data_IF_298230643381
#
_entry.id   IF_298230643381
#
_cell.length_a   1.000
_cell.length_b   1.000
_cell.length_c   1.000
_cell.angle_alpha   90.00
_cell.angle_beta   90.00
_cell.angle_gamma   90.00
#
_symmetry.space_group_name_H-M   'P 1'
#
loop_
_entity.id
_entity.type
_entity.pdbx_description
1 polymer ?
#
# COMPACT_ATOMS: atom_id res chain seq x y z
N UNK A 1 19.41 -0.91 22.36
CA UNK A 1 19.51 -1.31 21.09
C UNK A 1 19.49 0.26 20.66
N UNK A 2 20.12 -0.12 19.38
CA UNK A 2 20.72 1.20 18.26
C UNK A 2 19.53 1.08 17.16
N UNK A 3 19.01 2.19 16.66
CA UNK A 3 18.29 2.69 15.79
C UNK A 3 18.87 2.40 14.56
N UNK A 4 18.78 1.56 13.76
CA UNK A 4 19.34 1.27 11.95
C UNK A 4 18.81 2.37 11.47
N UNK A 5 20.06 2.96 10.28
CA UNK A 5 19.63 3.66 9.46
C UNK A 5 18.86 3.37 8.52
N UNK A 6 18.57 4.47 7.26
CA UNK A 6 17.74 4.30 5.96
C UNK A 6 18.37 2.69 5.19
N UNK A 7 19.86 3.66 5.06
CA UNK A 7 20.69 3.15 4.63
C UNK A 7 21.55 1.33 5.27
N UNK A 8 21.43 0.94 6.34
CA UNK A 8 21.65 -0.29 6.84
C UNK A 8 20.27 -1.02 6.20
N UNK A 9 18.99 -0.95 6.52
CA UNK A 9 17.95 -1.54 6.35
C UNK A 9 17.93 -1.93 4.67
N UNK A 10 17.87 -0.62 3.72
CA UNK A 10 18.65 -0.92 2.29
C UNK A 10 19.60 -1.92 2.45
N UNK A 11 20.56 -1.88 2.60
CA UNK A 11 21.55 -3.11 2.36
C UNK A 11 21.22 -4.37 2.83
N UNK A 12 20.38 -4.55 4.48
CA UNK A 12 20.04 -5.85 4.54
C UNK A 12 19.13 -6.35 3.66
N UNK A 13 18.34 -5.45 3.15
CA UNK A 13 16.98 -6.55 2.36
C UNK A 13 17.06 -6.51 0.99
N UNK A 14 18.25 -5.95 0.65
CA UNK A 14 18.47 -6.00 -0.90
C UNK A 14 18.70 -7.09 -1.48
N UNK A 15 17.92 -7.66 -2.76
CA UNK A 15 17.60 -8.75 -3.04
C UNK A 15 16.56 -9.63 -2.41
N UNK A 16 16.62 -9.45 -1.55
CA UNK A 16 15.36 -10.44 -0.49
C UNK A 16 13.93 -10.54 -0.55
N UNK A 17 13.55 -9.14 0.14
CA UNK A 17 12.63 -8.44 0.36
C UNK A 17 11.97 -6.84 -0.06
N UNK A 18 11.19 -6.49 -0.46
CA UNK A 18 10.22 -5.37 -0.97
C UNK A 18 10.41 -4.11 0.40
N UNK A 19 10.37 -3.39 0.27
CA UNK A 19 10.24 -2.13 1.55
C UNK A 19 9.60 -1.43 0.97
N UNK A 20 8.07 -0.61 1.99
CA UNK A 20 7.79 0.02 1.40
C UNK A 20 7.76 1.44 2.95
N UNK A 21 8.28 2.40 2.42
CA UNK A 21 8.67 3.46 3.04
C UNK A 21 7.24 4.12 3.56
N UNK A 22 6.66 4.29 4.91
CA UNK A 22 5.85 5.30 4.93
C UNK A 22 6.29 6.68 5.80
N UNK A 23 5.87 7.95 5.71
CA UNK A 23 6.17 9.20 6.24
C UNK A 23 7.58 9.38 5.15
N UNK A 24 8.05 8.84 4.68
CA UNK A 24 9.20 9.38 3.39
C UNK A 24 9.18 9.70 2.95
N UNK A 25 7.50 10.27 2.44
CA UNK A 25 7.06 11.81 1.65
C UNK A 25 8.16 12.81 1.50
N UNK A 26 8.66 13.59 3.11
CA UNK A 26 9.09 14.64 3.15
C UNK A 26 10.40 14.64 3.01
N UNK A 27 11.14 13.36 2.52
CA UNK A 27 12.41 12.95 2.12
C UNK A 27 12.78 12.53 1.13
N UNK A 28 11.54 12.40 0.16
CA UNK A 28 11.44 11.86 -1.29
C UNK A 28 13.02 11.97 -1.75
N UNK A 29 13.68 12.75 -1.99
CA UNK A 29 14.99 13.16 -2.85
C UNK A 29 16.01 12.46 -1.91
N UNK A 30 15.78 12.61 -0.52
CA UNK A 30 17.16 12.35 0.10
C UNK A 30 17.09 10.39 0.53
N UNK A 31 15.83 9.99 0.19
CA UNK A 31 15.67 8.28 0.27
C UNK A 31 15.88 8.15 -1.05
N UNK A 32 15.39 8.68 -2.41
CA UNK A 32 16.29 8.59 -3.41
C UNK A 32 17.80 8.47 -3.52
N UNK A 33 18.36 9.04 -3.02
CA UNK A 33 19.68 9.07 -3.10
C UNK A 33 20.38 7.88 -2.15
N UNK A 34 19.52 7.43 -1.09
CA UNK A 34 20.10 6.55 -0.37
C UNK A 34 19.77 5.17 -1.14
N UNK A 35 18.59 5.21 -1.76
CA UNK A 35 18.47 4.11 -2.77
C UNK A 35 19.35 3.76 -3.45
N UNK A 36 19.56 5.26 -4.62
CA UNK A 36 20.70 5.07 -5.84
C UNK A 36 21.98 4.55 -5.09
N UNK A 37 22.50 4.79 -4.03
CA UNK A 37 23.66 4.69 -3.45
C UNK A 37 23.85 3.23 -3.10
N UNK A 38 22.76 2.18 -2.67
CA UNK A 38 22.70 1.20 -2.11
C UNK A 38 22.32 0.16 -3.84
N UNK A 39 21.52 1.06 -4.74
CA UNK A 39 21.55 -0.03 -5.87
C UNK A 39 19.63 -0.51 -5.55
N UNK A 40 19.55 0.09 -4.73
CA UNK A 40 17.73 -0.82 -4.25
C UNK A 40 16.68 0.14 -5.20
N UNK A 41 16.73 1.12 -5.78
CA UNK A 41 15.69 1.72 -6.47
C UNK A 41 14.42 0.60 -6.53
N UNK A 42 14.30 -0.02 -7.12
CA UNK A 42 13.25 -1.04 -7.87
C UNK A 42 13.20 -1.07 -6.87
N UNK A 43 13.25 -1.77 -5.40
CA UNK A 43 12.61 -2.50 -4.52
C UNK A 43 12.34 -1.89 -3.37
N UNK A 44 12.28 -0.42 -3.95
CA UNK A 44 11.51 0.38 -2.39
C UNK A 44 10.37 1.33 -3.13
N UNK A 45 9.34 1.17 -2.52
CA UNK A 45 8.24 1.43 -2.81
C UNK A 45 8.15 2.57 -1.75
N UNK A 46 7.95 4.20 -2.46
CA UNK A 46 7.15 5.55 -1.65
C UNK A 46 5.99 5.46 -1.81
N UNK A 47 5.53 6.28 -0.95
CA UNK A 47 3.88 6.42 -0.99
C UNK A 47 3.86 7.96 -0.64
N UNK A 48 2.17 8.31 -0.92
CA UNK A 48 1.49 10.00 -0.06
C UNK A 48 0.03 9.68 -0.27
N UNK A 49 -0.27 10.40 0.31
CA UNK A 49 -1.84 10.82 0.36
C UNK A 49 -1.74 12.06 -0.44
N UNK A 50 -1.45 12.43 -1.27
CA UNK A 50 -1.57 13.91 -2.41
C UNK A 50 -2.34 13.82 -3.66
N UNK A 51 -2.60 14.62 -4.59
CA UNK A 51 -2.96 14.51 -4.99
C UNK A 51 -1.76 14.46 -6.77
N UNK A 52 -1.72 13.71 -7.82
CA UNK A 52 -0.56 13.49 -8.35
C UNK A 52 0.32 14.91 -9.15
N UNK A 53 -0.51 15.83 -8.99
CA UNK A 53 -0.10 17.25 -9.35
C UNK A 53 0.82 18.14 -8.11
N UNK A 54 0.42 17.96 -6.99
CA UNK A 54 1.01 18.10 -6.25
C UNK A 54 2.50 17.15 -5.75
N UNK A 55 2.48 16.22 -6.15
CA UNK A 55 3.87 14.91 -6.08
C UNK A 55 4.65 15.44 -7.23
N UNK A 56 4.26 15.69 -8.23
CA UNK A 56 4.94 15.90 -9.74
C UNK A 56 5.60 17.48 -9.26
N UNK A 57 4.61 18.40 -9.18
CA UNK A 57 5.08 19.31 -8.40
C UNK A 57 6.64 19.41 -7.46
N UNK A 58 5.95 18.55 -6.20
CA UNK A 58 6.91 18.79 -5.13
C UNK A 58 8.89 17.95 -5.34
N UNK A 59 8.31 16.93 -6.55
CA UNK A 59 9.48 15.69 -6.64
C UNK A 59 9.75 15.03 -8.14
N UNK A 60 9.03 15.61 -9.00
CA UNK A 60 9.12 15.86 -10.24
C UNK A 60 10.06 14.74 -11.18
N UNK A 61 11.50 15.61 -10.17
CA UNK A 61 12.32 15.42 -10.94
C UNK A 61 13.15 13.71 -10.46
N UNK A 62 12.56 12.81 -9.34
CA UNK A 62 12.80 11.92 -9.18
C UNK A 62 11.29 10.85 -9.09
N UNK A 63 10.24 11.08 -9.23
CA UNK A 63 9.14 10.61 -9.32
C UNK A 63 9.29 9.45 -9.93
N UNK A 64 9.80 9.19 -11.20
CA UNK A 64 9.34 8.54 -12.22
C UNK A 64 10.88 7.74 -12.30
N UNK A 65 11.49 7.74 -11.50
CA UNK A 65 12.97 7.21 -11.32
C UNK A 65 12.48 6.12 -10.21
N UNK A 66 11.13 6.14 -9.48
CA UNK A 66 11.16 5.04 -8.63
C UNK A 66 9.61 4.38 -8.47
N UNK A 67 9.93 3.36 -7.57
CA UNK A 67 8.24 3.17 -7.77
C UNK A 67 7.29 3.65 -6.60
N UNK A 68 6.42 4.21 -7.27
CA UNK A 68 5.17 5.11 -6.14
C UNK A 68 3.72 4.53 -6.25
N UNK A 69 3.46 4.53 -5.01
CA UNK A 69 2.16 4.13 -4.43
C UNK A 69 1.02 5.07 -3.98
N UNK A 70 0.17 5.73 -4.78
CA UNK A 70 -0.98 6.36 -4.23
C UNK A 70 -1.77 6.26 -2.74
N UNK A 71 -1.42 6.25 -2.00
CA UNK A 71 -2.87 6.12 -0.75
C UNK A 71 -3.97 7.05 -0.59
N UNK A 72 -5.10 6.61 -0.75
CA UNK A 72 -6.13 7.16 -0.70
C UNK A 72 -7.40 6.65 -0.04
N UNK A 73 -7.72 8.02 0.58
CA UNK A 73 -8.85 7.40 1.79
C UNK A 73 -9.72 7.87 1.26
N UNK A 74 -10.56 7.01 1.07
CA UNK A 74 -11.88 6.76 -0.10
C UNK A 74 -12.84 7.32 0.91
N UNK A 75 -13.59 7.99 2.46
CA UNK A 75 -14.49 8.80 2.79
C UNK A 75 -13.94 9.95 2.16
N UNK A 76 -12.92 10.60 2.20
CA UNK A 76 -12.89 11.78 1.63
C UNK A 76 -13.32 12.57 0.33
N UNK A 77 -14.17 13.67 0.39
CA UNK A 77 -14.70 14.08 -1.29
C UNK A 77 -14.10 14.51 -2.64
N UNK A 78 -12.76 14.12 -2.38
CA UNK A 78 -11.76 14.27 -3.44
C UNK A 78 -11.24 12.88 -3.71
N UNK A 79 -11.49 11.56 -3.11
CA UNK A 79 -11.45 10.49 -2.99
C UNK A 79 -11.04 9.94 -4.90
N UNK A 80 -12.31 10.23 -5.70
CA UNK A 80 -12.17 9.92 -7.06
C UNK A 80 -11.45 10.57 -7.69
N UNK A 81 -11.66 12.31 -7.22
CA UNK A 81 -10.21 12.70 -8.54
C UNK A 81 -9.00 12.66 -8.31
N UNK A 82 -8.52 12.22 -7.00
CA UNK A 82 -7.39 11.93 -6.79
C UNK A 82 -6.45 10.47 -7.38
N UNK A 83 -7.67 9.35 -7.35
CA UNK A 83 -7.59 8.34 -7.94
C UNK A 83 -7.39 8.37 -9.77
N UNK A 84 -8.34 9.39 -10.40
CA UNK A 84 -8.40 9.74 -11.40
C UNK A 84 -6.97 10.35 -12.05
N UNK A 85 -6.15 11.44 -11.00
CA UNK A 85 -5.40 12.23 -11.11
C UNK A 85 -4.23 10.95 -11.59
N UNK A 86 -3.86 10.38 -10.64
CA UNK A 86 -3.04 9.43 -10.80
C UNK A 86 -3.08 8.01 -11.98
N UNK A 87 -4.61 7.53 -12.35
CA UNK A 87 -4.35 6.76 -13.28
C UNK A 87 -4.40 7.62 -14.65
N UNK A 88 -4.35 9.01 -14.94
CA UNK A 88 -4.66 10.09 -16.59
C UNK A 88 -2.90 10.01 -16.85
N UNK A 89 -2.34 10.48 -15.64
CA UNK A 89 -0.35 10.60 -15.95
C UNK A 89 0.11 9.81 -15.27
N UNK A 90 0.02 8.76 -14.55
CA UNK A 90 1.17 7.61 -14.25
C UNK A 90 0.64 6.30 -14.19
N UNK A 91 -0.26 5.90 -14.48
CA UNK A 91 -0.78 4.37 -13.84
C UNK A 91 0.10 3.62 -13.13
N UNK A 92 -0.39 4.08 -11.35
CA UNK A 92 0.66 3.47 -10.76
C UNK A 92 0.57 1.90 -10.87
N UNK A 93 1.82 1.14 -10.49
CA UNK A 93 1.25 -0.18 -10.29
C UNK A 93 0.54 -0.63 -9.16
N UNK A 94 0.37 0.04 -8.35
CA UNK A 94 -0.88 -0.30 -6.80
C UNK A 94 -1.48 1.16 -6.06
N UNK A 95 -2.39 0.79 -5.85
CA UNK A 95 -3.03 2.48 -4.82
C UNK A 95 -3.17 1.46 -3.41
N UNK A 96 -2.38 2.08 -2.20
CA UNK A 96 -3.14 1.72 -0.86
C UNK A 96 -4.41 2.40 -0.71
N UNK A 97 -5.65 1.43 -0.79
CA UNK A 97 -6.84 2.24 -0.40
C UNK A 97 -6.83 2.30 1.15
N UNK A 98 -7.71 3.30 1.89
CA UNK A 98 -7.91 2.98 3.26
C UNK A 98 -9.08 4.03 3.27
N UNK A 99 -10.24 2.83 4.19
CA UNK A 99 -11.56 2.81 4.70
C UNK A 99 -11.81 2.83 5.83
N UNK A 100 -12.58 3.20 6.72
CA UNK A 100 -13.87 2.92 7.73
C UNK A 100 -14.94 2.37 7.59
N UNK A 101 -15.57 2.00 6.63
CA UNK A 101 -16.99 0.82 6.54
C UNK A 101 -17.08 0.55 4.65
N UNK A 102 -18.07 -0.66 4.55
CA UNK A 102 -17.90 -0.91 3.36
C UNK A 102 -18.68 -0.83 2.63
N UNK A 103 -19.51 0.80 2.52
CA UNK A 103 -20.50 1.18 1.94
C UNK A 103 -20.82 1.06 0.87
N UNK A 104 -21.89 1.18 0.03
CA UNK A 104 -21.98 1.44 -1.73
C UNK A 104 -21.08 2.06 -1.95
N UNK A 105 -20.60 3.49 -1.43
CA UNK A 105 -19.30 3.99 -2.42
C UNK A 105 -17.84 3.87 -2.32
N UNK A 106 -17.54 3.38 -1.25
CA UNK A 106 -16.38 3.01 -1.17
C UNK A 106 -16.59 1.76 -2.04
N UNK A 107 -16.73 0.43 -2.13
CA UNK A 107 -16.74 -0.60 -3.33
C UNK A 107 -17.14 0.09 -4.38
N UNK A 108 -17.91 0.79 -4.72
CA UNK A 108 -17.17 1.80 -5.88
C UNK A 108 -16.18 1.84 -6.26
N UNK A 109 -15.91 2.98 -5.35
CA UNK A 109 -13.98 3.37 -5.48
C UNK A 109 -13.29 1.74 -5.77
N UNK A 110 -13.12 0.82 -5.08
CA UNK A 110 -12.82 -0.38 -5.03
C UNK A 110 -13.04 -0.93 -6.38
N UNK A 111 -14.18 -0.80 -6.52
CA UNK A 111 -14.16 -1.32 -7.96
C UNK A 111 -13.68 -0.24 -9.20
N UNK A 112 -13.32 0.81 -9.46
CA UNK A 112 -12.98 1.55 -9.97
C UNK A 112 -11.50 1.49 -10.34
N UNK A 113 -10.70 1.05 -9.14
CA UNK A 113 -9.14 1.07 -8.72
C UNK A 113 -9.10 -0.96 -9.48
N UNK A 114 -9.66 -1.17 -8.87
CA UNK A 114 -9.40 -2.78 -9.59
C UNK A 114 -9.65 -3.02 -11.47
N UNK A 115 -10.78 -2.08 -11.78
CA UNK A 115 -10.90 -2.28 -13.25
C UNK A 115 -10.00 -1.48 -14.04
N UNK A 116 -9.01 -0.85 -13.18
CA UNK A 116 -8.00 0.23 -13.99
C UNK A 116 -6.76 -0.48 -14.08
N UNK A 117 -6.77 -1.59 -13.90
CA UNK A 117 -5.49 -3.09 -13.74
C UNK A 117 -4.63 -3.00 -12.64
N UNK A 118 -4.80 -1.47 -11.51
CA UNK A 118 -3.99 -0.97 -10.67
C UNK A 118 -3.73 -2.71 -9.21
N UNK A 119 -2.90 -2.58 -9.42
CA UNK A 119 -2.99 -3.44 -7.73
C UNK A 119 -3.18 -2.93 -6.69
N UNK A 120 -4.69 -3.96 -5.63
CA UNK A 120 -5.15 -3.03 -4.43
C UNK A 120 -4.62 -3.20 -3.43
N UNK A 121 -3.73 -2.53 -2.31
CA UNK A 121 -2.94 -3.05 -1.27
C UNK A 121 -4.31 -2.35 -0.21
N UNK A 122 -3.80 -3.21 1.07
CA UNK A 122 -5.16 -3.08 2.14
C UNK A 122 -4.47 -2.93 3.30
N UNK A 123 -4.33 -2.06 4.16
CA UNK A 123 -4.19 -2.22 5.92
C UNK A 123 -5.14 -2.79 6.68
N UNK A 124 -4.61 -4.45 6.66
CA UNK A 124 -5.79 -5.00 8.02
C UNK A 124 -4.83 -4.98 9.35
N UNK A 125 -4.34 -3.91 9.79
CA UNK A 125 -3.77 -3.83 10.97
C UNK A 125 -4.85 -3.18 12.42
N UNK A 126 -6.38 -2.14 11.83
CA UNK A 126 -6.99 -1.79 12.44
C UNK A 126 -8.14 -1.38 12.07
N UNK A 127 -9.64 -1.32 12.52
CA UNK A 127 -10.68 -1.48 11.84
C UNK A 127 -10.89 -0.04 10.75
N UNK A 128 -10.52 0.85 11.25
CA UNK A 128 -10.22 2.54 10.32
C UNK A 128 -9.98 2.48 9.44
N UNK A 129 -8.41 1.26 8.77
CA UNK A 129 -8.16 1.20 7.90
C UNK A 129 -8.28 0.36 6.49
N UNK A 130 -9.48 -0.31 7.08
CA UNK A 130 -10.31 -1.77 6.33
C UNK A 130 -11.54 -1.99 6.34
N UNK A 131 -12.80 -0.71 7.14
CA UNK A 131 -14.15 -0.92 7.51
C UNK A 131 -14.45 -1.97 8.37
N UNK A 132 -13.57 -2.87 9.31
CA UNK A 132 -13.35 -3.40 10.35
C UNK A 132 -13.32 -5.00 10.16
N UNK A 133 -12.10 -4.99 9.17
CA UNK A 133 -12.09 -6.60 8.38
C UNK A 133 -10.59 -6.58 8.79
N UNK A 134 -9.93 -6.23 9.70
CA UNK A 134 -8.76 -5.88 10.81
C UNK A 134 -8.31 -7.77 11.55
N UNK A 135 -7.31 -7.20 11.58
CA UNK A 135 -6.24 -8.81 11.95
C UNK A 135 -6.57 -9.70 13.54
N UNK A 136 -7.78 -8.10 14.72
CA UNK A 136 -7.80 -8.78 15.53
C UNK A 136 -9.40 -9.31 15.48
N UNK A 137 -10.34 -9.02 14.34
CA UNK A 137 -11.07 -9.87 13.77
C UNK A 137 -10.89 -10.93 13.34
N UNK A 138 -9.93 -11.54 12.11
CA UNK A 138 -9.50 -12.29 11.49
C UNK A 138 -8.72 -13.02 12.87
N UNK A 139 -8.40 -13.15 14.08
CA UNK A 139 -7.26 -13.76 14.61
C UNK A 139 -7.94 -13.88 16.27
N UNK A 140 -8.30 -12.79 16.80
CA UNK A 140 -9.02 -12.90 18.20
C UNK A 140 -10.63 -13.77 18.18
N UNK A 141 -11.13 -12.93 17.07
CA UNK A 141 -12.79 -13.47 16.83
C UNK A 141 -12.75 -14.61 16.23
N UNK A 142 -11.38 -15.02 15.10
CA UNK A 142 -11.78 -16.44 14.68
C UNK A 142 -12.56 -16.27 13.33
N UNK A 143 -12.38 -15.16 12.94
CA UNK A 143 -13.59 -15.01 11.58
C UNK A 143 -12.55 -14.49 10.40
N UNK A 144 -11.09 -15.28 10.35
CA UNK A 144 -10.25 -14.67 8.84
C UNK A 144 -10.79 -14.85 7.23
N UNK A 145 -11.82 -15.46 7.62
CA UNK A 145 -12.62 -15.27 6.00
C UNK A 145 -13.57 -13.64 6.04
N UNK A 146 -13.57 -13.58 6.79
CA UNK A 146 -14.56 -12.11 7.25
C UNK A 146 -14.29 -10.85 7.05
N UNK A 147 -12.64 -11.14 7.45
CA UNK A 147 -11.47 -9.81 7.48
C UNK A 147 -10.76 -10.40 6.49
N UNK A 148 -9.69 -11.54 6.65
CA UNK A 148 -8.97 -11.59 4.78
C UNK A 148 -9.62 -11.99 4.10
N UNK A 149 -10.74 -12.58 4.02
CA UNK A 149 -11.23 -13.61 2.65
C UNK A 149 -11.67 -11.92 2.18
N UNK A 150 -12.36 -11.51 3.01
CA UNK A 150 -13.22 -10.09 2.73
C UNK A 150 -12.21 -9.27 1.84
N UNK A 151 -11.03 -9.28 2.29
CA UNK A 151 -10.17 -8.26 1.73
C UNK A 151 -9.66 -8.88 0.48
N UNK A 152 -9.32 -10.02 0.43
CA UNK A 152 -9.13 -11.02 -0.78
C UNK A 152 -10.25 -10.84 -1.91
N UNK A 153 -11.40 -11.31 -1.50
CA UNK A 153 -12.67 -11.16 -2.09
C UNK A 153 -12.88 -9.68 -2.93
N UNK A 154 -12.22 -8.68 -2.09
CA UNK A 154 -12.32 -7.23 -2.83
C UNK A 154 -11.04 -7.14 -4.08
N UNK A 155 -10.46 -8.18 -4.10
CA UNK A 155 -9.29 -7.75 -5.21
C UNK A 155 -7.82 -7.46 -4.79
N UNK A 156 -7.79 -6.99 -3.12
CA UNK A 156 -7.02 -7.15 -3.19
C UNK A 156 -5.27 -7.68 -3.60
N UNK A 157 -4.09 -7.09 -4.06
CA UNK A 157 -3.71 -8.53 -4.04
C UNK A 157 -1.86 -8.25 -2.87
N UNK A 158 -2.26 -6.90 -1.99
CA UNK A 158 -0.79 -6.87 -1.24
C UNK A 158 -2.00 -6.45 0.26
N UNK A 159 -1.32 -7.35 0.90
CA UNK A 159 -2.05 -6.94 2.39
C UNK A 159 -0.67 -6.36 3.63
N UNK A 160 -1.16 -5.59 4.00
CA UNK A 160 -0.65 -5.42 5.62
C UNK A 160 -0.68 -5.68 6.89
N UNK A 161 -0.21 -6.27 7.47
CA UNK A 161 -0.59 -6.78 8.90
C UNK A 161 0.11 -7.18 10.12
N UNK A 162 -0.16 -6.96 10.76
CA UNK A 162 0.60 -7.24 12.34
C UNK A 162 0.60 -8.68 12.74
N UNK A 163 0.09 -9.35 11.71
CA UNK A 163 -0.03 -10.95 12.30
C UNK A 163 0.55 -11.52 10.66
N UNK A 164 1.50 -11.68 10.12
CA UNK A 164 2.33 -11.72 8.75
C UNK A 164 2.59 -13.55 8.86
N UNK A 165 2.23 -14.17 9.80
CA UNK A 165 2.92 -15.76 9.97
C UNK A 165 1.59 -15.91 9.53
N UNK A 166 0.16 -15.95 10.43
CA UNK A 166 -0.99 -16.51 10.34
C UNK A 166 -1.83 -16.03 9.05
N UNK A 167 -1.65 -14.70 8.66
CA UNK A 167 -2.17 -14.54 7.25
C UNK A 167 -0.78 -15.78 6.08
N UNK A 168 0.34 -15.57 6.35
CA UNK A 168 0.74 -16.08 4.79
C UNK A 168 0.22 -18.10 5.38
N UNK A 169 -0.36 -18.47 6.62
CA UNK A 169 -0.67 -19.94 7.34
C UNK A 169 -2.03 -19.67 6.27
N UNK A 170 -2.76 -18.88 6.48
CA UNK A 170 -4.28 -18.77 6.23
C UNK A 170 -4.30 -18.91 3.98
N UNK A 171 -3.29 -18.12 3.79
CA UNK A 171 -3.44 -18.11 2.29
C UNK A 171 -2.58 -19.12 1.94
N UNK A 172 -1.55 -19.81 2.67
CA UNK A 172 -1.33 -20.70 1.88
C UNK A 172 -2.08 -22.11 1.92
N UNK A 173 -2.96 -22.11 2.72
CA UNK A 173 -4.22 -23.01 3.10
C UNK A 173 -5.28 -22.98 2.21
N UNK A 174 -5.39 -21.81 1.60
CA UNK A 174 -6.92 -21.50 0.38
C UNK A 174 -5.68 -21.61 -1.18
N UNK A 175 -4.23 -21.67 -1.12
CA UNK A 175 -3.55 -21.41 -2.71
C UNK A 175 -3.10 -20.36 -2.71
N UNK A 176 -3.14 -19.45 -2.18
CA UNK A 176 -3.51 -17.78 -2.21
C UNK A 176 -2.02 -17.26 -2.26
N UNK A 177 -0.67 -18.15 -1.75
CA UNK A 177 0.60 -18.07 -1.47
C UNK A 177 1.52 -19.11 -1.20
N UNK A 178 2.81 -18.85 -2.11
CA UNK A 178 3.81 -20.60 -2.12
C UNK A 178 4.07 -20.36 -0.43
#
# INVERSE_FOLDING_TARGET
>A
HQIPTFEEVMTLCKGKIMVNVDKGYDYFKEAYAILEKTGTVGQCVMKAGLPYEQVKSENGDVLDKMIFMPVVNLQKADAEAVIDSYLTHMSPKAFELVFNNDGPEVLRLIDKVRSSGARIFINSLWPELCGGHDDDRAVELHEPDESWGWIIGRGAKLIQTDRPALLLDYLRAKKLHN
#
